data_IF_857887315807
#
_entry.id   IF_857887315807
#
_cell.length_a   1.000
_cell.length_b   1.000
_cell.length_c   1.000
_cell.angle_alpha   90.00
_cell.angle_beta   90.00
_cell.angle_gamma   90.00
#
_symmetry.space_group_name_H-M   'P 1'
#
loop_
_entity.id
_entity.type
_entity.pdbx_description
1 polymer ?
#
# COMPACT_ATOMS: atom_id res chain seq x y z
N UNK A 1 12.85 -17.69 -4.23
CA UNK A 1 12.53 -17.36 -5.36
C UNK A 1 10.44 -16.97 -4.90
N UNK A 2 9.68 -16.14 -5.89
CA UNK A 2 8.75 -15.11 -5.44
C UNK A 2 7.86 -16.58 -5.72
N UNK A 3 6.78 -16.88 -4.65
CA UNK A 3 5.67 -18.17 -5.08
C UNK A 3 4.70 -17.49 -5.83
N UNK A 4 4.15 -17.69 -7.29
CA UNK A 4 3.10 -17.10 -8.38
C UNK A 4 2.19 -17.97 -7.81
N UNK A 5 1.76 -19.10 -7.02
CA UNK A 5 0.70 -19.73 -7.03
C UNK A 5 -0.61 -18.74 -5.67
N UNK A 6 0.37 -17.37 -5.45
CA UNK A 6 -0.79 -16.46 -4.89
C UNK A 6 -1.73 -15.86 -5.59
N UNK A 7 -1.15 -15.82 -7.24
CA UNK A 7 -2.20 -15.03 -8.24
C UNK A 7 -3.42 -16.20 -8.41
N UNK A 8 -3.42 -17.50 -8.15
CA UNK A 8 -4.86 -18.11 -8.56
C UNK A 8 -5.89 -18.08 -8.01
N UNK A 9 -6.24 -17.50 -6.77
CA UNK A 9 -7.32 -16.96 -6.48
C UNK A 9 -6.52 -15.49 -5.24
N UNK A 10 -7.64 -14.47 -5.47
CA UNK A 10 -7.15 -13.55 -4.80
C UNK A 10 -7.55 -13.91 -3.40
N UNK A 11 -6.30 -13.28 -2.66
CA UNK A 11 -5.73 -13.81 -1.03
C UNK A 11 -6.69 -12.47 -0.19
N UNK A 12 -7.55 -13.04 0.57
CA UNK A 12 -8.09 -12.12 1.33
C UNK A 12 -7.42 -12.30 2.79
N UNK A 13 -7.23 -11.56 3.24
CA UNK A 13 -6.65 -11.38 5.00
C UNK A 13 -7.07 -10.21 5.75
N UNK A 14 -7.33 -11.24 6.74
CA UNK A 14 -8.13 -10.68 8.00
C UNK A 14 -7.62 -10.73 9.74
N UNK A 15 -8.06 -9.91 10.06
CA UNK A 15 -7.46 -9.91 11.72
C UNK A 15 -9.14 -9.38 12.44
N UNK A 16 -8.93 -8.93 13.59
CA UNK A 16 -9.97 -9.45 14.66
C UNK A 16 -10.90 -7.61 14.35
N UNK A 17 -10.10 -6.64 13.42
CA UNK A 17 -10.89 -5.54 13.17
C UNK A 17 -11.10 -5.36 11.41
N UNK A 18 -10.25 -6.01 10.99
CA UNK A 18 -9.77 -5.79 9.38
C UNK A 18 -10.38 -7.13 8.36
N UNK A 19 -10.44 -6.30 7.16
CA UNK A 19 -11.27 -7.08 6.41
C UNK A 19 -10.21 -6.57 4.74
N UNK A 20 -9.62 -7.57 4.57
CA UNK A 20 -8.88 -7.32 3.42
C UNK A 20 -9.15 -8.09 2.12
N UNK A 21 -9.64 -7.25 1.16
CA UNK A 21 -9.99 -7.74 -0.08
C UNK A 21 -10.23 -7.03 -1.58
N UNK A 22 -10.73 -7.86 -2.53
CA UNK A 22 -10.16 -7.30 -2.96
C UNK A 22 -11.33 -5.99 -4.03
N UNK A 23 -10.70 -5.06 -4.63
CA UNK A 23 -11.62 -4.18 -5.01
C UNK A 23 -12.64 -4.55 -5.99
N UNK A 24 -13.98 -3.71 -5.50
CA UNK A 24 -15.12 -3.77 -6.40
C UNK A 24 -15.96 -2.54 -6.89
N UNK A 25 -16.50 -2.29 -7.63
CA UNK A 25 -17.03 -0.84 -8.44
C UNK A 25 -17.70 -0.30 -7.45
N UNK A 26 -18.55 -1.08 -6.42
CA UNK A 26 -19.35 -0.60 -4.90
C UNK A 26 -18.22 0.51 -4.20
N UNK A 27 -17.02 0.29 -4.46
CA UNK A 27 -15.64 1.19 -3.64
C UNK A 27 -15.74 2.36 -4.28
N UNK A 28 -16.31 2.78 -5.42
CA UNK A 28 -16.08 4.10 -6.05
C UNK A 28 -16.32 5.24 -5.44
N UNK A 29 -17.43 5.15 -5.07
CA UNK A 29 -17.45 6.08 -4.41
C UNK A 29 -16.77 6.67 -3.25
N UNK A 30 -16.76 5.51 -2.33
CA UNK A 30 -16.07 5.95 -0.67
C UNK A 30 -14.66 5.76 -1.53
N UNK A 31 -13.85 5.16 -2.14
CA UNK A 31 -12.53 5.59 -2.74
C UNK A 31 -12.20 6.77 -3.76
N UNK A 32 -13.39 7.45 -4.11
CA UNK A 32 -12.99 9.19 -4.90
C UNK A 32 -13.25 9.95 -3.32
N UNK A 33 -13.51 9.39 -2.30
CA UNK A 33 -13.76 10.46 -1.36
C UNK A 33 -12.31 10.70 -0.91
N UNK A 34 -11.82 9.70 -0.43
CA UNK A 34 -10.40 9.44 -0.09
C UNK A 34 -9.36 9.95 -0.89
N UNK A 35 -9.62 9.62 -2.43
CA UNK A 35 -8.37 9.98 -3.28
C UNK A 35 -8.81 11.46 -3.58
N UNK A 36 -9.52 12.04 -3.80
CA UNK A 36 -10.16 13.20 -3.51
C UNK A 36 -9.45 14.43 -2.61
N UNK A 37 -9.47 13.60 -1.29
CA UNK A 37 -9.21 14.81 0.15
C UNK A 37 -7.85 14.66 -0.09
N UNK A 38 -7.50 16.01 0.30
CA UNK A 38 -6.37 17.01 0.15
C UNK A 38 -5.29 16.24 1.12
N UNK A 39 -6.19 16.01 2.48
CA UNK A 39 -4.96 15.71 3.45
C UNK A 39 -4.98 14.19 3.55
N UNK A 40 -5.85 13.64 2.90
CA UNK A 40 -5.44 11.46 2.21
C UNK A 40 -3.93 12.36 1.25
N UNK A 41 -4.01 13.11 0.45
CA UNK A 41 -2.99 12.90 -0.36
C UNK A 41 -1.82 14.07 -0.43
N UNK A 42 -1.53 14.58 0.39
CA UNK A 42 -0.90 15.78 0.80
C UNK A 42 0.86 15.19 0.39
N UNK A 43 0.73 14.13 0.71
CA UNK A 43 2.56 13.66 0.45
C UNK A 43 2.62 13.10 -0.55
N UNK A 44 1.84 12.30 -1.30
CA UNK A 44 1.55 11.55 -2.80
C UNK A 44 2.66 12.18 -3.55
N UNK A 45 2.44 13.42 -3.78
CA UNK A 45 3.32 14.02 -5.19
C UNK A 45 2.75 14.02 -6.25
N UNK A 46 1.22 13.90 -6.40
CA UNK A 46 0.69 14.30 -7.45
C UNK A 46 -0.75 14.53 -7.04
N UNK A 47 -1.25 15.11 -8.09
CA UNK A 47 -2.54 15.83 -7.84
C UNK A 47 -3.95 14.69 -7.52
N UNK A 48 -4.24 14.91 -6.31
CA UNK A 48 -5.90 14.40 -5.86
C UNK A 48 -6.89 13.96 -6.83
N UNK A 49 -7.21 12.97 -7.21
CA UNK A 49 -8.49 12.67 -8.30
C UNK A 49 -9.41 13.70 -8.29
N UNK A 50 -9.93 14.24 -9.70
CA UNK A 50 -11.12 15.29 -9.75
C UNK A 50 -12.42 14.24 -10.41
N UNK A 51 -12.40 12.92 -10.82
CA UNK A 51 -13.75 12.48 -11.17
C UNK A 51 -14.00 10.95 -10.72
N UNK A 52 -14.83 10.25 -10.87
CA UNK A 52 -15.20 9.25 -9.99
C UNK A 52 -15.00 8.45 -11.50
N UNK A 53 -14.56 8.73 -12.71
CA UNK A 53 -14.14 7.50 -13.78
C UNK A 53 -12.77 7.45 -13.36
N UNK A 54 -11.93 8.70 -12.81
CA UNK A 54 -10.64 8.42 -12.30
C UNK A 54 -10.26 7.22 -11.94
N UNK A 55 -11.20 6.99 -10.89
CA UNK A 55 -11.41 5.88 -9.67
C UNK A 55 -11.40 4.60 -10.31
N UNK A 56 -13.01 4.65 -11.13
CA UNK A 56 -13.37 3.04 -11.97
C UNK A 56 -11.96 2.77 -13.09
N UNK A 57 -11.40 3.62 -13.36
CA UNK A 57 -9.92 3.34 -14.45
C UNK A 57 -9.07 2.99 -13.23
N UNK A 58 -8.70 3.50 -11.75
CA UNK A 58 -8.05 2.90 -11.06
C UNK A 58 -8.15 1.25 -10.11
N UNK A 59 -9.54 1.16 -10.23
CA UNK A 59 -9.99 -0.35 -9.62
C UNK A 59 -9.57 -1.56 -10.79
N UNK A 60 -9.76 -1.07 -12.06
CA UNK A 60 -9.46 -2.04 -13.06
C UNK A 60 -8.06 -2.07 -13.33
N UNK A 61 -7.21 -0.86 -12.81
CA UNK A 61 -5.57 -1.14 -12.97
C UNK A 61 -5.05 -1.66 -12.23
N UNK A 62 -6.18 -1.87 -10.64
CA UNK A 62 -5.42 -2.30 -9.79
C UNK A 62 -5.83 -3.96 -9.89
N UNK A 63 -6.89 -4.30 -10.37
CA UNK A 63 -7.64 -5.72 -10.36
C UNK A 63 -6.66 -6.78 -11.63
N UNK A 64 -6.65 -5.59 -12.43
CA UNK A 64 -5.28 -6.12 -13.85
C UNK A 64 -4.21 -6.00 -13.37
N UNK A 65 -4.02 -5.46 -12.57
CA UNK A 65 -2.03 -5.53 -12.06
C UNK A 65 -1.77 -7.15 -11.35
N UNK A 66 -3.08 -7.77 -10.49
CA UNK A 66 -3.46 -8.85 -9.47
C UNK A 66 -3.61 -9.72 -11.22
N UNK A 67 -4.20 -10.07 -12.12
CA UNK A 67 -4.38 -10.84 -13.32
C UNK A 67 -3.55 -10.91 -14.07
N UNK A 68 -2.69 -10.01 -14.10
CA UNK A 68 -1.29 -10.20 -14.43
C UNK A 68 -0.36 -10.39 -13.78
N UNK A 69 -0.01 -10.46 -12.75
CA UNK A 69 0.46 -10.99 -11.43
C UNK A 69 2.10 -10.10 -11.41
N UNK A 70 1.84 -8.84 -11.81
CA UNK A 70 2.35 -7.77 -11.08
C UNK A 70 2.41 -7.13 -9.82
N UNK A 71 1.27 -7.77 -9.38
CA UNK A 71 0.89 -6.80 -7.45
C UNK A 71 -0.39 -7.37 -7.25
N UNK A 72 -0.60 -7.23 -5.81
CA UNK A 72 -1.65 -7.44 -5.08
C UNK A 72 -1.78 -6.32 -4.25
N UNK A 73 -2.98 -5.89 -4.53
CA UNK A 73 -3.46 -4.73 -3.66
C UNK A 73 -4.90 -5.00 -3.13
N UNK A 74 -5.19 -4.38 -1.32
CA UNK A 74 -6.26 -4.84 -0.92
C UNK A 74 -6.92 -3.46 -0.97
N UNK A 75 -8.55 -3.32 -1.11
CA UNK A 75 -9.02 -2.51 -0.16
C UNK A 75 -9.46 -2.40 1.31
N UNK A 76 -9.05 -2.00 2.49
CA UNK A 76 -9.18 -2.09 3.75
C UNK A 76 -10.29 -1.68 3.75
N UNK A 77 -11.23 -2.18 4.53
CA UNK A 77 -12.62 -2.61 5.58
C UNK A 77 -12.25 -2.61 6.83
N UNK A 78 -13.29 -1.88 7.87
CA UNK A 78 -13.99 -2.39 8.57
C UNK A 78 -14.72 -4.03 9.23
N UNK A 79 -14.90 -4.28 10.14
CA UNK A 79 -15.45 -5.72 10.45
C UNK A 79 -16.49 -4.88 11.64
N UNK A 80 -18.05 -5.11 11.60
CA UNK A 80 -18.78 -6.26 10.65
C UNK A 80 -18.81 -5.29 9.06
N UNK A 81 -18.72 -3.81 9.21
CA UNK A 81 -18.61 -3.12 7.39
C UNK A 81 -17.93 -3.29 6.52
N UNK A 82 -18.69 -4.01 5.39
CA UNK A 82 -17.64 -3.85 4.66
C UNK A 82 -17.20 -2.85 3.90
N UNK A 83 -17.29 -1.54 4.01
CA UNK A 83 -17.23 -0.55 3.43
C UNK A 83 -15.71 0.21 3.42
N UNK A 84 -15.37 0.54 2.22
CA UNK A 84 -14.17 0.94 1.88
C UNK A 84 -13.27 1.94 2.85
N UNK A 85 -12.52 1.89 3.31
CA UNK A 85 -11.87 3.08 4.35
C UNK A 85 -10.34 3.38 3.75
N UNK A 86 -9.45 2.51 3.51
CA UNK A 86 -8.16 2.91 2.70
C UNK A 86 -7.91 1.37 1.65
N UNK A 87 -6.44 2.10 0.86
CA UNK A 87 -6.17 0.56 0.19
C UNK A 87 -4.75 0.33 0.91
N UNK A 88 -4.40 -0.55 0.34
CA UNK A 88 -2.11 -1.48 1.17
C UNK A 88 -2.26 -2.46 0.09
N UNK A 89 -1.44 -2.51 -1.00
CA UNK A 89 -0.90 -3.19 -1.13
C UNK A 89 0.83 -3.30 -1.59
N UNK A 90 1.46 -4.30 -2.18
CA UNK A 90 2.61 -4.83 -2.75
C UNK A 90 2.63 -4.92 -3.91
N UNK A 91 3.26 -3.92 -4.87
CA UNK A 91 3.28 -3.18 -6.05
C UNK A 91 4.65 -3.60 -6.63
N UNK A 92 4.75 -3.03 -7.71
CA UNK A 92 6.51 -3.19 -8.07
C UNK A 92 7.30 -4.44 -7.96
N UNK A 93 6.68 -5.72 -8.31
CA UNK A 93 7.12 -6.71 -8.13
C UNK A 93 8.76 -6.69 -8.57
N UNK A 94 9.45 -6.76 -7.96
CA UNK A 94 11.29 -7.16 -8.54
C UNK A 94 11.49 -8.51 -8.47
N UNK A 95 10.56 -9.02 -9.28
CA UNK A 95 10.92 -10.03 -9.72
C UNK A 95 12.44 -11.18 -9.59
N UNK A 96 13.42 -10.92 -10.13
CA UNK A 96 14.35 -11.37 -9.76
C UNK A 96 15.06 -11.01 -8.47
N UNK A 97 14.90 -9.74 -7.49
CA UNK A 97 14.99 -9.76 -6.76
C UNK A 97 14.57 -10.21 -5.42
N UNK A 98 13.36 -10.70 -5.57
CA UNK A 98 12.16 -11.39 -4.85
C UNK A 98 11.58 -10.04 -3.64
N UNK A 99 11.78 -9.15 -4.23
CA UNK A 99 11.11 -7.55 -3.55
C UNK A 99 9.85 -7.16 -4.35
N UNK A 100 9.80 -6.30 -3.10
CA UNK A 100 7.91 -5.60 -3.83
C UNK A 100 8.31 -4.15 -2.89
N UNK A 101 7.69 -3.32 -3.32
CA UNK A 101 7.31 -1.62 -3.23
C UNK A 101 6.11 -2.05 -2.00
N UNK A 102 5.53 -1.79 -0.74
CA UNK A 102 4.66 -1.21 -0.14
C UNK A 102 4.03 -0.02 -0.29
N UNK A 103 3.04 0.31 -1.08
CA UNK A 103 1.76 1.62 -0.84
C UNK A 103 0.38 1.45 -0.04
N UNK A 104 0.30 2.54 0.78
CA UNK A 104 -0.98 2.43 1.59
C UNK A 104 -1.40 3.71 1.28
N UNK A 105 -3.20 4.20 1.87
CA UNK A 105 -3.41 5.40 1.81
C UNK A 105 -4.73 4.68 2.91
N UNK A 106 -5.04 5.54 3.59
CA UNK A 106 -5.95 5.75 4.56
C UNK A 106 -6.87 6.84 4.66
N UNK A 107 -8.32 6.53 4.66
CA UNK A 107 -9.31 7.58 5.02
C UNK A 107 -8.33 8.67 5.83
N UNK A 108 -8.78 10.00 6.11
CA UNK A 108 -8.70 11.20 7.10
C UNK A 108 -8.89 10.79 8.75
N UNK A 109 -10.72 10.45 8.46
CA UNK A 109 -11.29 10.09 10.04
C UNK A 109 -11.04 9.13 10.36
N UNK A 110 -9.93 8.02 9.55
CA UNK A 110 -9.23 6.53 10.23
C UNK A 110 -8.08 6.87 10.56
N UNK A 111 -7.20 8.05 10.63
CA UNK A 111 -6.20 7.98 11.27
C UNK A 111 -6.03 7.90 12.55
N UNK A 112 -4.56 7.84 13.19
CA UNK A 112 -4.20 7.78 14.66
C UNK A 112 -5.31 6.75 15.51
N UNK A 113 -6.26 5.38 14.74
CA UNK A 113 -6.69 4.34 15.03
C UNK A 113 -5.50 3.36 14.98
N UNK A 114 -4.97 3.17 14.50
CA UNK A 114 -3.82 1.86 14.37
C UNK A 114 -4.19 1.45 13.46
N UNK A 115 -5.04 1.68 12.69
CA UNK A 115 -5.44 0.69 11.45
C UNK A 115 -4.57 0.14 10.41
N UNK A 116 -3.60 1.07 9.88
CA UNK A 116 -2.82 1.26 9.32
C UNK A 116 -1.60 0.27 9.39
N UNK A 117 -1.23 0.37 10.83
CA UNK A 117 -0.44 -0.08 11.15
C UNK A 117 -0.68 -1.76 10.98
N UNK A 118 -1.96 -2.52 11.52
CA UNK A 118 -2.30 -3.61 11.79
C UNK A 118 -2.41 -3.97 9.91
N UNK A 119 -2.95 -2.75 9.20
CA UNK A 119 -2.67 -3.54 7.72
C UNK A 119 -1.89 -4.03 7.17
N UNK A 120 -0.31 -2.92 7.70
CA UNK A 120 1.49 -3.55 7.31
C UNK A 120 1.32 -5.03 7.98
N UNK A 121 1.00 -5.17 8.94
CA UNK A 121 1.61 -5.96 9.84
C UNK A 121 0.85 -7.62 8.88
N UNK A 122 -0.47 -7.77 8.27
CA UNK A 122 -1.24 -8.72 7.77
C UNK A 122 -0.66 -8.65 6.46
N UNK A 123 -0.23 -7.28 5.84
CA UNK A 123 0.42 -7.20 4.22
C UNK A 123 1.84 -8.04 4.32
N UNK A 124 3.11 -7.30 4.91
CA UNK A 124 3.87 -7.78 5.48
C UNK A 124 3.91 -8.93 5.61
N UNK A 125 3.48 -9.76 6.53
CA UNK A 125 3.12 -11.52 6.80
C UNK A 125 3.14 -11.85 5.32
N UNK A 126 1.62 -11.76 4.64
CA UNK A 126 1.63 -12.48 3.92
C UNK A 126 2.32 -12.42 2.55
N UNK A 127 3.33 -10.85 2.28
CA UNK A 127 4.43 -10.98 1.51
C UNK A 127 5.80 -11.70 1.91
N UNK A 128 6.17 -12.08 3.36
CA UNK A 128 6.97 -12.47 3.78
C UNK A 128 6.87 -14.54 3.78
N UNK A 129 5.61 -14.78 4.16
CA UNK A 129 5.41 -16.42 4.35
C UNK A 129 4.94 -16.90 3.22
N UNK A 130 3.76 -16.11 2.32
CA UNK A 130 3.04 -16.31 1.08
C UNK A 130 3.57 -16.23 -0.45
N UNK A 131 3.69 -15.34 -0.14
CA UNK A 131 4.93 -14.64 -1.87
C UNK A 131 6.13 -14.71 -1.32
N UNK A 132 6.74 -15.15 -0.23
CA UNK A 132 8.25 -15.55 -0.63
C UNK A 132 9.45 -14.22 -0.53
N UNK A 133 8.96 -13.14 -0.44
CA UNK A 133 9.48 -12.07 -0.95
C UNK A 133 10.88 -12.24 0.40
N UNK A 134 12.20 -11.37 -0.16
CA UNK A 134 13.31 -11.14 0.85
C UNK A 134 13.07 -10.09 1.31
N UNK A 135 12.67 -9.07 0.45
CA UNK A 135 12.49 -7.67 1.18
C UNK A 135 11.18 -6.93 0.69
N UNK A 136 10.86 -5.94 1.59
CA UNK A 136 9.72 -5.42 1.50
C UNK A 136 10.61 -3.67 1.44
N UNK A 137 10.43 -2.77 0.33
CA UNK A 137 10.07 -1.30 0.43
C UNK A 137 9.36 -0.55 0.58
N UNK A 138 9.48 0.58 1.04
CA UNK A 138 8.43 1.66 1.41
C UNK A 138 8.69 3.07 0.90
N UNK A 139 8.65 3.74 -0.12
CA UNK A 139 8.83 5.15 -0.36
C UNK A 139 7.90 6.12 0.12
N UNK A 140 8.57 6.90 0.92
CA UNK A 140 7.38 8.24 1.51
C UNK A 140 8.30 9.41 1.43
N UNK A 141 7.05 10.61 1.53
CA UNK A 141 8.02 11.82 1.25
C UNK A 141 8.51 12.10 2.64
N UNK A 142 9.70 12.90 2.77
CA UNK A 142 10.30 13.42 3.73
C UNK A 142 10.01 13.94 5.15
N UNK A 143 8.21 14.68 4.67
CA UNK A 143 7.68 15.35 6.02
C UNK A 143 6.45 14.61 6.23
N UNK A 144 6.49 13.25 5.59
CA UNK A 144 4.89 12.20 5.89
C UNK A 144 5.46 11.35 7.29
N UNK A 145 5.89 12.46 8.36
CA UNK A 145 6.20 12.01 9.62
C UNK A 145 4.84 10.67 10.15
N UNK A 146 4.04 10.89 9.72
CA UNK A 146 2.86 9.50 10.11
C UNK A 146 3.22 8.54 9.39
N UNK A 147 3.55 8.01 8.23
CA UNK A 147 4.64 7.26 7.60
C UNK A 147 5.67 6.61 8.29
N UNK A 148 6.10 7.59 8.22
CA UNK A 148 8.01 7.08 8.78
C UNK A 148 7.38 6.47 10.31
N UNK A 149 6.45 7.27 10.95
CA UNK A 149 6.13 6.42 12.52
C UNK A 149 5.44 5.22 12.20
N UNK A 150 4.86 5.10 11.63
CA UNK A 150 4.10 3.54 11.16
C UNK A 150 4.87 2.56 10.55
N UNK A 151 6.07 2.99 9.85
CA UNK A 151 6.83 2.11 9.06
C UNK A 151 7.88 1.83 10.33
N UNK A 152 8.61 2.33 10.68
CA UNK A 152 9.46 2.40 12.23
C UNK A 152 9.16 1.00 12.82
N UNK A 153 7.21 1.61 13.01
CA UNK A 153 6.30 0.98 14.23
C UNK A 153 6.28 -0.59 13.74
N UNK A 154 6.26 -0.75 12.26
CA UNK A 154 6.30 -2.30 11.90
C UNK A 154 7.78 -2.89 11.16
N UNK A 155 8.85 -2.78 11.94
CA UNK A 155 10.09 -3.06 12.48
C UNK A 155 11.17 -2.82 10.77
N UNK A 156 10.15 -1.39 10.08
CA UNK A 156 10.91 -1.27 8.88
C UNK A 156 12.15 -0.30 9.24
N UNK A 157 13.03 -0.16 8.74
CA UNK A 157 14.42 0.11 8.88
C UNK A 157 14.60 1.58 7.74
N UNK A 158 14.86 2.31 8.34
CA UNK A 158 15.46 3.94 7.26
C UNK A 158 16.47 3.66 6.65
N UNK A 159 16.97 3.41 5.06
CA UNK A 159 17.78 3.34 4.73
C UNK A 159 18.59 4.16 3.46
N UNK A 160 17.48 5.21 2.98
CA UNK A 160 18.29 6.31 2.56
C UNK A 160 17.42 7.68 2.42
N UNK A 161 18.02 8.25 2.13
CA UNK A 161 17.45 9.66 2.41
C UNK A 161 17.81 10.39 0.47
N UNK A 162 16.87 10.61 -0.53
CA UNK A 162 16.92 10.79 -1.93
C UNK A 162 16.41 12.16 -2.17
N UNK A 163 17.68 13.43 -2.29
CA UNK A 163 17.32 15.13 -2.13
C UNK A 163 16.70 14.72 -3.17
N UNK A 164 15.63 15.64 -3.68
CA UNK A 164 14.95 16.48 -5.14
C UNK A 164 14.90 15.18 -6.13
N UNK A 165 14.55 13.66 -5.49
CA UNK A 165 14.77 13.14 -6.65
C UNK A 165 13.11 13.16 -6.97
N UNK A 166 12.22 13.90 -6.56
CA UNK A 166 11.13 13.81 -7.40
C UNK A 166 10.30 15.29 -7.48
N UNK A 167 10.08 15.72 -8.98
CA UNK A 167 9.20 17.02 -9.33
C UNK A 167 8.04 16.70 -9.50
N UNK A 168 6.95 17.78 -8.31
CA UNK A 168 6.07 17.65 -9.05
C UNK A 168 5.50 19.56 -8.42
N UNK A 169 4.66 19.65 -8.83
CA UNK A 169 3.81 21.27 -9.10
C UNK A 169 4.93 22.48 -8.80
N UNK A 170 6.02 22.19 -9.56
CA UNK A 170 7.27 23.06 -9.81
C UNK A 170 8.05 23.33 -8.45
N UNK A 171 8.30 21.82 -7.78
CA UNK A 171 8.95 21.97 -6.79
C UNK A 171 9.76 20.47 -6.83
N UNK A 172 10.88 20.91 -6.16
CA UNK A 172 11.88 19.12 -6.25
C UNK A 172 11.51 18.50 -4.83
N UNK A 173 10.92 17.44 -4.80
CA UNK A 173 10.36 16.94 -3.34
C UNK A 173 11.93 15.95 -2.98
N UNK A 174 11.76 15.67 -1.81
CA UNK A 174 12.83 14.50 -1.18
C UNK A 174 11.84 12.98 -1.15
N UNK A 175 12.35 12.17 -1.21
CA UNK A 175 11.81 10.75 -0.72
C UNK A 175 12.73 9.94 -0.04
N UNK A 176 12.50 9.42 0.86
CA UNK A 176 12.90 8.77 2.56
C UNK A 176 12.68 6.92 1.74
N UNK A 177 13.50 6.00 2.16
CA UNK A 177 13.66 4.50 1.55
C UNK A 177 13.50 3.78 2.75
N UNK A 178 12.57 3.43 3.18
CA UNK A 178 12.40 2.37 4.55
C UNK A 178 12.47 0.86 4.03
N UNK A 179 13.61 -0.22 4.40
CA UNK A 179 12.82 -1.19 4.05
C UNK A 179 13.21 -1.97 5.11
N UNK A 180 12.39 -3.37 5.02
CA UNK A 180 12.24 -4.43 5.64
C UNK A 180 13.28 -5.66 5.01
N UNK A 181 13.89 -6.87 5.90
CA UNK A 181 14.36 -8.03 5.13
C UNK A 181 13.44 -8.82 5.80
N UNK A 182 13.34 -10.28 5.21
CA UNK A 182 12.53 -11.20 5.87
C UNK A 182 13.30 -11.79 7.04
N UNK A 183 13.10 -12.16 8.21
CA UNK A 183 13.94 -12.48 8.90
C UNK A 183 13.86 -13.95 9.18
N UNK A 184 12.96 -14.78 8.75
CA UNK A 184 13.26 -16.28 8.23
C UNK A 184 13.58 -16.77 7.11
N UNK A 185 14.37 -15.74 6.27
CA UNK A 185 14.53 -16.02 4.68
C UNK A 185 16.49 -16.58 5.16
N UNK A 186 16.67 -17.67 5.63
CA UNK A 186 17.81 -18.51 5.21
C UNK A 186 18.47 -17.94 4.36
N UNK A 187 19.62 -16.98 4.50
CA UNK A 187 20.71 -17.46 3.08
C UNK A 187 21.12 -18.44 3.00
#
# INVERSE_FOLDING_TARGET
MIDYSIFDSFPILESDRLHLRRFTMDDTELMFNVYSDIRANNYIGRDPVKTQQEIVDKINLINDSFDNQDGVSWAITLKPSDKYIGTIGLWKLFKEHHRAEIGYRLAYEQWNKGIMSEAIQLVKDFGFNNMKLHSIEANTDKNNIASHKVLMKNGFVKEAHLKENWYYNGEFLDSVIYCIVNPNDTK
#
